data_IF_615994999748
#
_entry.id   IF_615994999748
#
_cell.length_a   1.000
_cell.length_b   1.000
_cell.length_c   1.000
_cell.angle_alpha   90.00
_cell.angle_beta   90.00
_cell.angle_gamma   90.00
#
_symmetry.space_group_name_H-M   'P 1'
#
loop_
_entity.id
_entity.type
_entity.pdbx_description
1 polymer ?
#
# COMPACT_ATOMS: atom_id res chain seq x y z
N UNK A 1 13.56 5.58 11.68
CA UNK A 1 12.70 4.35 10.97
C UNK A 1 11.58 3.67 12.42
N UNK A 2 10.32 4.48 12.33
CA UNK A 2 9.23 4.22 13.54
C UNK A 2 8.98 2.57 13.79
N UNK A 3 8.67 2.04 14.97
CA UNK A 3 8.54 0.96 15.49
C UNK A 3 7.92 0.43 14.74
N UNK A 4 6.36 1.08 14.51
CA UNK A 4 5.23 1.18 13.87
C UNK A 4 5.12 0.91 12.43
N UNK A 5 6.11 1.72 11.28
CA UNK A 5 6.80 1.12 10.13
C UNK A 5 7.47 -0.22 9.95
N UNK A 6 8.56 -0.60 10.47
CA UNK A 6 8.75 -2.03 10.78
C UNK A 6 8.45 -3.30 11.18
N UNK A 7 6.98 -2.78 12.40
CA UNK A 7 6.03 -3.75 12.55
C UNK A 7 5.06 -4.39 11.13
N UNK A 8 4.88 -2.84 10.74
CA UNK A 8 3.85 -2.79 9.71
C UNK A 8 4.68 -3.66 8.09
N UNK A 9 5.86 -3.09 7.61
CA UNK A 9 6.84 -4.13 7.27
C UNK A 9 7.00 -5.99 6.88
N UNK A 10 6.75 -5.88 8.52
CA UNK A 10 7.28 -7.54 8.82
C UNK A 10 5.84 -8.33 9.36
N UNK A 11 4.86 -7.68 9.57
CA UNK A 11 4.15 -8.48 9.78
C UNK A 11 3.22 -9.61 8.96
N UNK A 12 2.93 -9.32 7.15
CA UNK A 12 2.85 -10.18 6.41
C UNK A 12 4.01 -11.52 6.09
N UNK A 13 5.30 -11.27 6.59
CA UNK A 13 6.05 -12.01 6.38
C UNK A 13 6.13 -13.01 7.49
N UNK A 14 5.86 -12.60 8.33
CA UNK A 14 5.82 -13.37 9.84
C UNK A 14 4.62 -14.16 9.48
N UNK A 15 3.56 -13.75 9.26
CA UNK A 15 2.51 -14.71 8.81
C UNK A 15 2.84 -16.06 8.06
N UNK A 16 2.90 -15.75 6.59
CA UNK A 16 3.69 -16.47 5.98
C UNK A 16 4.95 -17.53 6.23
N UNK A 17 5.52 -16.97 7.22
CA UNK A 17 6.71 -17.78 8.24
C UNK A 17 6.09 -19.03 8.80
N UNK A 18 5.29 -18.26 9.82
CA UNK A 18 4.37 -19.03 10.81
C UNK A 18 3.44 -20.13 10.21
N UNK A 19 2.47 -19.87 9.11
CA UNK A 19 1.87 -20.35 7.86
C UNK A 19 2.39 -21.94 7.86
N UNK A 20 3.47 -21.48 7.35
CA UNK A 20 4.58 -22.31 6.38
C UNK A 20 5.42 -23.33 6.96
N UNK A 21 5.62 -22.78 7.76
CA UNK A 21 6.01 -23.82 9.05
C UNK A 21 4.92 -24.35 9.98
N UNK A 22 4.05 -24.20 10.15
CA UNK A 22 2.62 -24.92 10.84
C UNK A 22 2.55 -25.90 9.95
N UNK A 23 2.41 -25.84 8.20
CA UNK A 23 2.37 -26.38 7.35
C UNK A 23 3.19 -27.91 7.03
N UNK A 24 4.31 -27.50 6.85
CA UNK A 24 5.59 -28.90 6.94
C UNK A 24 6.33 -29.39 8.56
N UNK A 25 5.76 -28.81 9.47
CA UNK A 25 6.59 -29.36 10.81
C UNK A 25 5.32 -29.80 11.57
N UNK A 26 4.03 -29.53 11.46
CA UNK A 26 3.15 -30.60 12.27
C UNK A 26 2.81 -31.39 11.07
N UNK A 27 2.86 -33.04 12.12
CA UNK A 27 2.62 -34.27 11.71
C UNK A 27 0.90 -34.30 11.76
N UNK A 28 0.11 -33.97 12.59
CA UNK A 28 -1.22 -33.73 12.52
C UNK A 28 -2.08 -32.92 11.28
N UNK A 29 -2.79 -33.40 10.66
CA UNK A 29 -3.83 -32.66 9.94
C UNK A 29 -4.28 -31.84 9.75
N UNK A 30 -4.95 -31.74 11.03
CA UNK A 30 -5.69 -30.94 11.79
C UNK A 30 -4.78 -29.79 11.71
N UNK A 31 -3.39 -29.17 12.25
CA UNK A 31 -2.44 -27.97 12.19
C UNK A 31 -2.62 -27.38 10.83
N UNK A 32 -2.91 -27.97 10.12
CA UNK A 32 -2.94 -27.67 8.28
C UNK A 32 -3.49 -26.09 8.33
N UNK A 33 -4.99 -26.46 8.74
CA UNK A 33 -5.99 -25.90 9.05
C UNK A 33 -5.92 -23.95 9.30
N UNK A 34 -4.83 -23.66 10.50
CA UNK A 34 -4.60 -22.79 10.52
C UNK A 34 -3.00 -22.30 10.24
N UNK A 35 -2.40 -23.18 9.56
CA UNK A 35 -1.34 -22.90 8.51
C UNK A 35 -1.81 -22.07 7.45
N UNK A 36 -3.09 -22.83 6.87
CA UNK A 36 -3.55 -22.14 5.53
C UNK A 36 -4.01 -21.10 5.74
N UNK A 37 -4.77 -20.72 6.85
CA UNK A 37 -5.40 -19.92 7.49
C UNK A 37 -4.44 -18.29 7.92
N UNK A 38 -3.21 -18.72 8.18
CA UNK A 38 -2.10 -17.81 8.58
C UNK A 38 -1.98 -17.71 6.77
N UNK A 39 -1.58 -18.13 6.02
CA UNK A 39 -1.45 -17.91 4.67
C UNK A 39 -2.04 -16.72 3.82
N UNK A 40 -3.62 -17.24 4.04
CA UNK A 40 -4.80 -16.46 3.67
C UNK A 40 -4.79 -14.79 4.17
N UNK A 41 -4.69 -15.17 5.50
CA UNK A 41 -4.55 -13.63 5.90
C UNK A 41 -2.91 -13.02 5.36
N UNK A 42 -2.47 -13.75 5.41
CA UNK A 42 -0.77 -12.49 5.16
C UNK A 42 -1.39 -12.06 3.74
N UNK A 43 -1.93 -13.26 2.19
CA UNK A 43 -2.27 -12.72 1.19
C UNK A 43 -3.47 -11.76 1.34
N UNK A 44 -4.43 -11.33 2.27
CA UNK A 44 -5.10 -10.15 2.38
C UNK A 44 -4.46 -9.11 2.29
N UNK A 45 -3.36 -8.89 4.37
CA UNK A 45 -2.75 -7.91 4.19
C UNK A 45 -2.06 -7.63 2.51
N UNK A 46 -0.85 -8.45 2.07
CA UNK A 46 -0.92 -7.41 0.96
C UNK A 46 -1.38 -7.26 -0.51
N UNK A 47 -2.55 -7.72 -0.73
CA UNK A 47 -3.75 -7.45 -1.19
C UNK A 47 -4.24 -6.08 -0.89
N UNK A 48 -4.60 -5.90 0.44
CA UNK A 48 -4.76 -4.27 0.79
C UNK A 48 -3.97 -3.45 0.64
N UNK A 49 -2.87 -3.92 1.15
CA UNK A 49 -1.30 -3.10 0.66
C UNK A 49 -1.15 -2.50 -0.27
N UNK A 50 -1.63 -3.50 -1.38
CA UNK A 50 -1.72 -2.69 -3.18
C UNK A 50 -2.90 -2.15 -3.04
N UNK A 51 -3.60 -2.37 -3.05
CA UNK A 51 -4.83 -1.64 -2.77
C UNK A 51 -4.70 -0.12 -2.61
N UNK A 52 -4.30 0.15 -1.10
CA UNK A 52 -3.90 1.40 -0.97
C UNK A 52 -2.96 1.82 -1.28
N UNK A 53 -1.56 1.40 -1.65
CA UNK A 53 -0.54 1.92 -3.04
C UNK A 53 -1.49 2.48 -4.11
N UNK A 54 -2.20 1.80 -4.72
CA UNK A 54 -2.72 1.98 -6.30
C UNK A 54 -3.54 3.04 -5.55
N UNK A 55 -4.58 3.21 -4.66
CA UNK A 55 -5.38 4.66 -4.27
C UNK A 55 -4.38 5.89 -4.08
N UNK A 56 -3.63 5.85 -3.11
CA UNK A 56 -2.88 6.73 -3.00
C UNK A 56 -2.03 7.56 -4.57
N UNK A 57 -1.62 6.56 -5.64
CA UNK A 57 -0.72 7.30 -6.54
C UNK A 57 -2.04 7.58 -7.70
N UNK A 58 -3.47 6.91 -7.21
CA UNK A 58 -4.50 8.01 -8.09
C UNK A 58 -4.70 8.89 -7.40
N UNK A 59 -4.29 9.39 -6.20
CA UNK A 59 -4.97 10.97 -5.56
C UNK A 59 -3.74 11.83 -5.71
N UNK A 60 -2.59 11.33 -6.20
CA UNK A 60 -1.35 12.33 -7.03
C UNK A 60 -2.05 13.41 -7.69
N UNK A 61 -2.59 14.62 -7.76
CA UNK A 61 -2.77 15.21 -9.04
C UNK A 61 -1.90 15.14 -9.73
N UNK A 62 -1.98 15.21 -10.93
CA UNK A 62 -0.99 15.53 -11.96
C UNK A 62 -0.87 16.82 -11.65
N UNK A 63 0.74 17.15 -11.31
CA UNK A 63 1.46 18.50 -11.58
C UNK A 63 1.32 19.38 -12.34
N UNK A 64 0.59 18.77 -13.54
CA UNK A 64 1.03 18.95 -14.87
C UNK A 64 -0.52 20.21 -15.25
N UNK A 65 -1.48 19.95 -14.28
CA UNK A 65 -2.68 20.92 -14.58
C UNK A 65 -2.37 22.37 -13.88
N UNK A 66 -1.75 22.09 -13.21
CA UNK A 66 -1.02 23.48 -12.14
C UNK A 66 -0.44 24.75 -13.15
N UNK A 67 0.57 24.45 -13.55
CA UNK A 67 0.82 25.20 -14.92
C UNK A 67 0.14 25.61 -15.75
N UNK A 68 -0.66 25.20 -16.71
CA UNK A 68 -1.99 25.60 -17.28
C UNK A 68 -2.74 26.54 -16.75
N UNK A 69 -2.67 26.89 -15.51
CA UNK A 69 -3.27 28.08 -14.92
C UNK A 69 -3.22 29.38 -14.89
N UNK A 70 -1.89 28.98 -15.47
CA UNK A 70 -1.07 30.85 -14.89
C UNK A 70 -0.68 31.53 -16.09
N UNK A 71 -0.54 30.80 -17.16
CA UNK A 71 -0.10 31.42 -18.77
C UNK A 71 -1.69 32.23 -19.59
N UNK A 72 -3.17 32.23 -18.69
CA UNK A 72 -4.26 32.69 -19.49
C UNK A 72 -4.65 33.90 -18.50
N UNK A 73 -4.04 34.92 -17.98
CA UNK A 73 -4.78 36.21 -17.13
C UNK A 73 -4.33 37.04 -19.06
N UNK A 74 -5.59 37.73 -20.03
CA UNK A 74 -5.64 38.19 -20.74
C UNK A 74 -5.57 39.45 -20.16
N UNK A 75 -4.92 40.87 -20.16
CA UNK A 75 -5.25 42.15 -19.99
C UNK A 75 -4.60 42.47 -19.06
N UNK A 76 -3.52 42.74 -18.72
CA UNK A 76 -3.00 43.73 -17.54
C UNK A 76 -2.79 45.00 -18.96
N UNK A 77 -3.84 45.58 -19.29
CA UNK A 77 -4.07 47.09 -20.01
C UNK A 77 -3.09 47.88 -19.03
N UNK A 78 -1.48 48.29 -19.32
CA UNK A 78 -0.70 49.53 -18.69
C UNK A 78 -1.76 50.51 -19.60
N UNK A 79 -2.67 51.54 -18.81
CA UNK A 79 -2.89 53.00 -19.20
C UNK A 79 -2.56 54.04 -18.05
N UNK A 80 -1.43 54.20 -17.94
CA UNK A 80 -0.83 55.45 -17.07
C UNK A 80 0.18 56.28 -18.11
N UNK A 81 -0.43 57.10 -19.13
CA UNK A 81 -0.06 58.63 -18.57
C UNK A 81 1.12 59.16 -18.53
#
# INVERSE_FOLDING_TARGET
MDLETCWYEVSPYMYIAGGTASIFYAEAPMARLPGLLLIAAAATIIRLRWRHRRAEVAKIPRAHDVDQGKADLPGVSHRRR
#
